data_IF_141370710273
#
_entry.id   IF_141370710273
#
_cell.length_a   1.000
_cell.length_b   1.000
_cell.length_c   1.000
_cell.angle_alpha   90.00
_cell.angle_beta   90.00
_cell.angle_gamma   90.00
#
_symmetry.space_group_name_H-M   'P 1'
#
loop_
_entity.id
_entity.type
_entity.pdbx_description
1 polymer ?
#
# COMPACT_ATOMS: atom_id res chain seq x y z
N UNK A 1 1.37 -9.51 -7.70
CA UNK A 1 2.62 -10.39 -8.04
C UNK A 1 3.53 -10.53 -6.52
N UNK A 2 3.65 -11.54 -6.03
CA UNK A 2 4.67 -11.87 -5.30
C UNK A 2 6.12 -10.79 -5.26
N UNK A 3 6.91 -11.25 -5.99
CA UNK A 3 7.84 -10.55 -6.92
C UNK A 3 7.63 -8.81 -6.36
N UNK A 4 7.02 -8.32 -6.77
CA UNK A 4 6.62 -6.82 -6.44
C UNK A 4 6.44 -6.52 -5.12
N UNK A 5 5.60 -6.97 -4.55
CA UNK A 5 5.28 -7.48 -3.23
C UNK A 5 6.60 -7.31 -2.65
N UNK A 6 7.15 -7.87 -2.71
CA UNK A 6 8.89 -8.25 -1.85
C UNK A 6 10.11 -7.17 -2.26
N UNK A 7 9.87 -6.38 -3.35
CA UNK A 7 10.33 -5.24 -3.69
C UNK A 7 10.00 -3.91 -2.56
N UNK A 8 8.44 -4.14 -2.60
CA UNK A 8 8.00 -2.49 -2.31
C UNK A 8 8.43 -3.06 -0.60
N UNK A 9 8.18 -3.66 -0.08
CA UNK A 9 8.20 -4.63 1.57
C UNK A 9 9.45 -4.12 1.78
N UNK A 10 10.66 -4.78 0.75
CA UNK A 10 12.09 -4.13 1.31
C UNK A 10 12.23 -2.60 1.22
N UNK A 11 11.21 -2.05 0.49
CA UNK A 11 11.79 -0.18 0.30
C UNK A 11 11.36 0.11 1.65
N UNK A 12 9.91 -0.01 1.47
CA UNK A 12 8.95 0.82 2.72
C UNK A 12 9.23 0.29 3.54
N UNK A 13 9.69 -0.77 4.13
CA UNK A 13 9.87 -1.40 5.34
C UNK A 13 8.87 -2.07 6.27
N UNK A 14 7.30 -2.21 5.55
CA UNK A 14 6.07 -2.20 6.25
C UNK A 14 5.67 -3.79 6.56
N UNK A 15 6.70 -4.67 6.33
CA UNK A 15 5.98 -6.32 6.57
C UNK A 15 4.75 -6.58 6.28
N UNK A 16 4.43 -5.60 5.33
CA UNK A 16 2.91 -5.95 4.57
C UNK A 16 2.92 -7.52 3.38
N UNK A 17 2.63 -8.66 3.94
CA UNK A 17 2.12 -9.56 3.15
C UNK A 17 1.24 -9.89 2.35
N UNK A 18 0.67 -8.44 1.81
CA UNK A 18 -0.24 -8.38 1.30
C UNK A 18 -1.03 -7.14 1.01
N UNK A 19 -0.22 -6.10 0.18
CA UNK A 19 -0.70 -4.75 0.18
C UNK A 19 -2.07 -4.87 -0.71
N UNK A 20 -2.39 -5.70 -2.04
CA UNK A 20 -3.00 -5.21 -2.82
C UNK A 20 -4.96 -6.10 -2.52
N UNK A 21 -4.54 -6.57 -1.11
CA UNK A 21 -5.63 -6.96 -0.51
C UNK A 21 -7.25 -5.43 -0.40
N UNK A 22 -8.37 -5.43 -0.72
CA UNK A 22 -9.02 -4.26 -0.32
C UNK A 22 -9.75 -3.91 0.69
N UNK A 23 -9.81 -5.20 1.71
CA UNK A 23 -10.05 -5.26 3.03
C UNK A 23 -9.21 -4.66 3.85
N UNK A 24 -9.39 -3.10 4.41
CA UNK A 24 -8.45 -2.58 5.14
C UNK A 24 -9.48 -2.02 6.18
N UNK A 25 -9.31 -1.86 7.79
CA UNK A 25 -9.63 -1.36 8.52
C UNK A 25 -8.52 -0.02 9.08
N UNK A 26 -8.77 0.71 9.14
CA UNK A 26 -8.06 1.98 10.08
C UNK A 26 -8.90 3.18 10.78
N UNK A 27 -8.15 3.78 11.16
CA UNK A 27 -8.62 4.76 12.09
C UNK A 27 -8.47 6.09 11.12
N UNK A 28 -9.95 6.87 11.12
CA UNK A 28 -10.42 7.89 10.16
C UNK A 28 -9.37 8.95 10.25
N UNK A 29 -9.38 9.62 11.86
CA UNK A 29 -8.76 10.53 11.98
C UNK A 29 -6.81 10.67 11.55
N UNK A 30 -6.35 9.28 11.35
CA UNK A 30 -4.90 9.34 11.46
C UNK A 30 -5.12 9.54 9.39
N UNK A 31 -6.03 8.43 8.79
CA UNK A 31 -6.02 8.33 7.50
C UNK A 31 -6.23 9.97 6.68
N UNK A 32 -7.05 10.57 7.59
CA UNK A 32 -7.80 11.95 6.85
C UNK A 32 -5.90 12.80 7.07
N UNK A 33 -4.79 12.51 7.66
CA UNK A 33 -3.72 13.26 7.77
C UNK A 33 -2.74 12.78 6.85
N UNK A 34 -2.90 12.15 6.04
CA UNK A 34 -2.15 11.29 4.62
C UNK A 34 -2.56 12.64 4.01
N UNK A 35 -1.19 12.96 2.93
CA UNK A 35 -1.24 13.77 1.47
C UNK A 35 -1.78 13.10 1.23
N UNK A 36 -3.00 13.32 0.08
CA UNK A 36 -3.71 12.61 -1.04
C UNK A 36 -2.77 12.14 -1.98
N UNK A 37 -3.24 11.37 -2.99
CA UNK A 37 -2.39 11.04 -3.93
C UNK A 37 -3.72 9.91 -4.86
N UNK A 38 -3.43 9.94 -6.26
CA UNK A 38 -3.41 8.68 -7.12
C UNK A 38 -3.27 7.57 -6.74
N UNK A 39 -3.63 6.47 -6.45
CA UNK A 39 -3.09 5.46 -5.58
C UNK A 39 -2.72 5.09 -4.63
N UNK A 40 -2.96 5.81 -3.63
CA UNK A 40 -3.11 5.86 -2.31
C UNK A 40 -3.51 4.70 -1.07
N UNK A 41 -4.74 3.87 -1.92
CA UNK A 41 -5.13 2.90 -1.11
C UNK A 41 -3.97 1.56 -1.72
N UNK A 42 -3.58 1.54 -2.22
CA UNK A 42 -1.63 0.94 -2.43
C UNK A 42 -0.94 0.89 -1.24
N UNK A 43 -0.64 2.18 -0.22
CA UNK A 43 0.24 2.22 0.27
C UNK A 43 -0.52 2.65 1.60
N UNK A 44 -1.47 2.26 1.70
CA UNK A 44 -2.74 2.44 3.13
C UNK A 44 -1.40 1.67 4.66
N UNK A 45 -1.14 0.45 4.33
CA UNK A 45 0.20 -0.33 5.37
C UNK A 45 1.23 0.06 5.71
N UNK A 46 1.73 0.72 4.56
CA UNK A 46 3.20 1.34 4.50
C UNK A 46 2.86 2.83 5.47
N UNK A 47 2.18 3.54 5.12
CA UNK A 47 1.52 4.85 5.52
C UNK A 47 1.50 4.92 7.02
N UNK A 48 0.63 3.99 7.24
CA UNK A 48 0.26 4.25 8.41
C UNK A 48 1.71 3.47 9.56
N UNK A 49 2.18 2.26 9.20
CA UNK A 49 3.74 1.96 9.41
C UNK A 49 4.94 3.25 9.89
N UNK A 50 5.00 3.76 8.18
CA UNK A 50 5.71 5.02 8.43
C UNK A 50 5.34 6.05 9.71
N UNK A 51 3.87 6.17 9.93
CA UNK A 51 3.37 7.07 10.76
C UNK A 51 3.18 6.95 12.17
N UNK A 52 4.07 5.25 12.42
CA UNK A 52 4.46 5.21 13.77
C UNK A 52 2.87 4.05 14.15
N UNK A 53 2.25 3.76 13.52
CA UNK A 53 0.89 3.04 13.76
C UNK A 53 1.32 1.90 13.91
N UNK A 54 0.55 1.32 14.73
CA UNK A 54 0.45 -0.39 15.02
C UNK A 54 0.07 -0.93 13.61
N UNK A 55 0.34 -1.87 13.51
CA UNK A 55 -0.86 -2.52 11.96
C UNK A 55 -0.56 -4.21 12.51
N UNK A 56 -1.76 -4.85 12.22
CA UNK A 56 -2.21 -6.20 12.19
C UNK A 56 -2.18 -6.76 10.93
N UNK A 57 -2.20 -8.04 10.72
CA UNK A 57 -2.53 -8.81 9.42
C UNK A 57 -3.14 -10.11 9.98
N UNK A 58 -4.24 -10.14 9.26
CA UNK A 58 -5.48 -11.34 9.40
C UNK A 58 -5.73 -11.92 8.14
N UNK A 59 -5.23 -13.04 8.26
CA UNK A 59 -5.59 -13.79 7.30
C UNK A 59 -7.16 -14.11 6.20
N UNK A 60 -7.15 -14.05 5.39
CA UNK A 60 -8.78 -13.86 4.88
C UNK A 60 -8.82 -15.05 3.80
N UNK A 61 -9.77 -15.54 3.75
CA UNK A 61 -10.08 -16.64 2.13
C UNK A 61 -10.15 -15.63 1.42
N UNK A 62 -9.53 -15.59 0.10
CA UNK A 62 -9.16 -15.60 -1.31
C UNK A 62 -9.92 -16.43 -2.29
N UNK A 63 -11.27 -16.11 -3.28
CA UNK A 63 -11.85 -16.83 -3.76
C UNK A 63 -11.46 -16.23 -4.88
N UNK A 64 -11.22 -17.66 -6.12
CA UNK A 64 -10.85 -17.51 -7.27
C UNK A 64 -12.57 -16.66 -8.05
N UNK A 65 -12.38 -15.75 -9.19
CA UNK A 65 -12.96 -15.08 -10.00
C UNK A 65 -13.47 -16.22 -10.83
N UNK A 66 -14.84 -16.36 -10.89
CA UNK A 66 -15.76 -17.67 -11.80
C UNK A 66 -15.71 -16.98 -13.09
N UNK A 67 -16.55 -15.77 -13.74
CA UNK A 67 -16.75 -14.84 -14.47
C UNK A 67 -16.52 -13.97 -14.66
N UNK A 68 -16.45 -13.02 -16.17
CA UNK A 68 -15.76 -11.86 -16.88
C UNK A 68 -14.72 -12.11 -17.16
N UNK A 69 -13.52 -10.25 -17.26
CA UNK A 69 -12.68 -10.48 -17.79
C UNK A 69 -11.78 -9.29 -17.27
N UNK A 70 -10.88 -9.65 -16.52
CA UNK A 70 -9.71 -8.88 -16.02
C UNK A 70 -9.80 -7.30 -16.70
N UNK A 71 -10.57 -5.92 -15.95
CA UNK A 71 -10.35 -4.64 -16.54
C UNK A 71 -8.98 -4.01 -16.56
N UNK A 72 -7.91 -5.04 -15.73
CA UNK A 72 -6.47 -4.03 -15.29
C UNK A 72 -5.37 -4.70 -16.39
N UNK A 73 -4.41 -3.89 -16.88
CA UNK A 73 -3.51 -3.79 -17.36
C UNK A 73 -2.33 -4.16 -16.66
N UNK A 74 -1.73 -4.82 -16.92
CA UNK A 74 -0.10 -5.43 -16.12
C UNK A 74 0.66 -3.92 -16.14
N UNK A 75 1.31 -3.61 -17.86
CA UNK A 75 1.98 -2.78 -17.51
C UNK A 75 1.92 -1.35 -17.34
N UNK A 76 0.91 -0.66 -17.49
CA UNK A 76 0.71 0.14 -16.90
C UNK A 76 0.01 0.61 -15.17
N UNK A 77 0.40 -0.55 -14.53
CA UNK A 77 0.21 -0.83 -12.80
C UNK A 77 1.52 -0.85 -12.36
N UNK A 78 2.34 -1.47 -13.33
CA UNK A 78 3.88 -1.75 -12.73
C UNK A 78 4.69 -0.20 -12.77
N UNK A 79 4.12 0.79 -13.97
CA UNK A 79 4.75 2.04 -14.16
C UNK A 79 4.25 2.98 -12.75
N UNK A 80 3.38 3.02 -13.33
CA UNK A 80 2.54 3.56 -11.98
C UNK A 80 2.80 3.22 -10.37
N UNK A 81 2.90 2.16 -10.11
CA UNK A 81 3.44 1.47 -9.10
C UNK A 81 4.76 1.98 -8.50
N UNK A 82 5.92 1.77 -8.85
CA UNK A 82 7.23 2.61 -9.20
C UNK A 82 6.85 3.88 -9.01
N UNK A 83 6.29 4.78 -9.31
CA UNK A 83 6.30 6.33 -9.18
C UNK A 83 5.73 6.61 -7.89
N UNK A 84 4.58 5.67 -7.63
CA UNK A 84 4.18 5.85 -5.95
C UNK A 84 4.89 5.38 -5.27
N UNK A 85 5.66 4.41 -5.42
CA UNK A 85 6.82 3.92 -4.19
C UNK A 85 7.55 4.96 -3.89
N UNK A 86 8.37 5.69 -4.86
CA UNK A 86 9.08 6.64 -4.85
C UNK A 86 8.43 8.38 -3.98
N UNK A 87 7.21 7.89 -4.19
CA UNK A 87 6.15 9.25 -3.60
C UNK A 87 6.12 9.09 -2.28
N UNK A 88 5.75 7.45 -1.86
CA UNK A 88 5.38 7.16 -0.61
C UNK A 88 6.61 7.29 0.14
N UNK A 89 7.80 6.65 -0.45
CA UNK A 89 9.07 6.88 0.90
C UNK A 89 9.61 8.36 1.18
N UNK A 90 9.30 9.26 0.04
CA UNK A 90 9.46 10.51 0.02
C UNK A 90 8.75 11.06 1.29
N UNK A 91 7.64 10.61 1.24
CA UNK A 91 6.16 11.17 2.22
C UNK A 91 6.69 10.72 3.84
N UNK A 92 6.72 9.51 3.78
CA UNK A 92 6.96 8.67 5.07
C UNK A 92 8.79 9.71 5.51
N UNK A 93 9.52 9.62 5.07
CA UNK A 93 10.91 10.22 5.48
C UNK A 93 10.51 11.52 5.54
N UNK A 94 9.65 12.61 4.96
CA UNK A 94 9.62 13.57 5.35
C UNK A 94 8.33 13.82 6.91
N UNK A 95 7.30 12.82 7.03
CA UNK A 95 6.65 12.70 8.08
C UNK A 95 8.02 12.91 9.67
N UNK A 96 8.87 11.55 9.02
CA UNK A 96 9.90 11.05 10.07
C UNK A 96 10.89 12.26 10.52
N UNK A 97 11.26 13.55 9.74
CA UNK A 97 11.89 14.56 9.89
C UNK A 97 11.29 15.66 10.83
N UNK A 98 9.85 15.65 10.84
CA UNK A 98 8.99 16.74 11.78
C UNK A 98 8.41 16.57 12.73
N UNK A 99 8.55 15.40 12.96
CA UNK A 99 8.42 14.68 14.18
C UNK A 99 10.00 14.46 15.27
#
# INVERSE_FOLDING_TARGET
>A
SKIANSIRSYILEDNCPDTGCSLKVFQKNIFLNFPYFDGIHRFIPSLFNGYGQKIQFIPVDHRLRTKGISKYGIVDRLIKGVYDLFRVKRIINQYKKIK
#
